data_IF_071047899635
#
_entry.id   IF_071047899635
#
_cell.length_a   1.000
_cell.length_b   1.000
_cell.length_c   1.000
_cell.angle_alpha   90.00
_cell.angle_beta   90.00
_cell.angle_gamma   90.00
#
_symmetry.space_group_name_H-M   'P 1'
#
loop_
_entity.id
_entity.type
_entity.pdbx_description
1 polymer ?
#
# COMPACT_ATOMS: atom_id res chain seq x y z
N UNK A 1 -5.07 3.65 42.47
CA UNK A 1 -4.42 4.84 42.88
C UNK A 1 -3.25 4.65 41.88
N UNK A 2 -3.23 5.18 40.80
CA UNK A 2 -2.01 4.86 39.75
C UNK A 2 -1.11 6.25 39.78
N UNK A 3 0.08 6.08 40.55
CA UNK A 3 1.16 7.07 40.67
C UNK A 3 0.94 7.92 39.47
N UNK A 4 1.04 9.23 39.40
CA UNK A 4 1.27 10.24 37.50
C UNK A 4 2.81 10.33 37.97
N UNK A 5 3.75 9.84 37.32
CA UNK A 5 5.37 10.18 36.98
C UNK A 5 5.26 11.49 36.25
N UNK A 6 5.18 12.79 36.41
CA UNK A 6 4.86 14.13 35.88
C UNK A 6 6.56 14.30 35.43
N UNK A 7 6.24 13.75 33.96
CA UNK A 7 7.62 14.58 33.34
C UNK A 7 7.87 15.85 32.96
N UNK A 8 8.97 16.57 33.65
CA UNK A 8 9.12 18.06 33.91
C UNK A 8 9.37 19.37 32.59
N UNK A 9 9.01 18.58 31.03
CA UNK A 9 9.21 19.49 30.07
C UNK A 9 7.63 19.52 29.61
N UNK A 10 7.00 21.06 29.59
CA UNK A 10 6.08 21.85 29.21
C UNK A 10 5.23 21.37 28.62
N UNK A 11 3.93 22.55 28.94
CA UNK A 11 2.31 21.98 28.71
C UNK A 11 2.00 20.98 28.29
N UNK A 12 1.41 20.19 28.39
CA UNK A 12 0.41 19.12 27.00
C UNK A 12 -0.25 20.59 26.85
N UNK A 13 0.43 20.51 25.50
CA UNK A 13 -0.51 20.99 23.99
C UNK A 13 -1.63 19.37 23.91
N UNK A 14 -2.50 19.55 23.97
CA UNK A 14 -3.37 18.13 23.65
C UNK A 14 -3.84 18.53 22.25
N UNK A 15 -2.81 18.27 21.66
CA UNK A 15 -2.72 18.20 20.54
C UNK A 15 -4.13 17.04 20.22
N UNK A 16 -5.58 17.51 19.56
CA UNK A 16 -6.68 16.54 19.07
C UNK A 16 -5.99 16.27 17.94
N UNK A 17 -5.82 14.50 17.72
CA UNK A 17 -5.22 13.90 16.72
C UNK A 17 -6.46 14.47 15.52
N UNK A 18 -6.12 14.43 14.52
CA UNK A 18 -6.32 14.92 13.18
C UNK A 18 -7.51 13.79 12.78
N UNK A 19 -8.56 13.72 12.61
CA UNK A 19 -9.95 12.62 12.60
C UNK A 19 -10.17 12.41 10.64
N UNK A 20 -10.46 11.29 10.77
CA UNK A 20 -11.06 11.05 8.93
C UNK A 20 -12.44 11.49 8.84
N UNK A 21 -12.39 12.51 7.59
CA UNK A 21 -13.63 13.52 7.67
C UNK A 21 -15.47 12.62 6.67
N UNK A 22 -14.92 11.28 6.57
CA UNK A 22 -16.41 10.48 6.33
C UNK A 22 -15.52 8.84 5.97
N UNK A 23 -16.72 8.04 6.17
CA UNK A 23 -16.39 6.39 5.94
C UNK A 23 -15.71 6.52 4.94
N UNK A 24 -16.27 7.19 3.54
CA UNK A 24 -15.67 6.64 1.80
C UNK A 24 -13.94 7.36 2.44
N UNK A 25 -13.53 8.36 2.58
CA UNK A 25 -12.24 8.52 2.94
C UNK A 25 -11.77 7.75 3.60
N UNK A 26 -12.22 7.07 4.57
CA UNK A 26 -11.32 6.07 5.33
C UNK A 26 -11.18 5.04 4.62
N UNK A 27 -12.35 4.67 3.53
CA UNK A 27 -12.22 3.12 2.08
C UNK A 27 -11.22 3.71 1.50
N UNK A 28 -11.34 4.89 1.22
CA UNK A 28 -10.52 5.61 0.30
C UNK A 28 -9.18 5.79 0.30
N UNK A 29 -8.98 6.31 1.60
CA UNK A 29 -7.57 6.12 1.97
C UNK A 29 -6.20 4.81 2.20
N UNK A 30 -7.48 3.58 2.66
CA UNK A 30 -7.19 2.22 2.83
C UNK A 30 -6.93 1.67 2.10
N UNK A 31 -7.95 1.99 0.64
CA UNK A 31 -7.62 1.24 -0.70
C UNK A 31 -6.52 1.62 -1.21
N UNK A 32 -6.50 3.31 -1.19
CA UNK A 32 -4.98 3.69 -1.84
C UNK A 32 -3.62 3.38 -1.40
N UNK A 33 -3.68 2.98 -0.17
CA UNK A 33 -2.61 2.52 1.03
C UNK A 33 -2.09 0.61 0.47
N UNK A 34 -3.44 0.11 -0.22
CA UNK A 34 -3.76 -1.08 -0.64
C UNK A 34 -3.24 -1.38 -2.23
N UNK A 35 -3.92 -0.82 -2.73
CA UNK A 35 -3.41 -0.63 -4.24
C UNK A 35 -2.27 0.02 -4.74
N UNK A 36 -1.49 -0.56 -4.51
CA UNK A 36 -0.42 0.37 -5.42
C UNK A 36 0.39 -0.41 -6.30
N UNK A 37 1.77 -0.14 -7.02
CA UNK A 37 2.10 -0.78 -8.33
C UNK A 37 2.41 -2.12 -8.02
N UNK A 38 2.42 -2.50 -7.02
CA UNK A 38 2.24 -3.99 -6.69
C UNK A 38 1.08 -5.01 -6.96
N UNK A 39 -0.05 -4.20 -7.38
CA UNK A 39 -0.97 -4.99 -7.84
C UNK A 39 -1.05 -4.61 -9.15
N UNK A 40 -1.09 -3.53 -9.87
CA UNK A 40 -0.64 -2.93 -11.05
C UNK A 40 0.02 -3.36 -11.96
N UNK A 41 1.32 -3.71 -11.55
CA UNK A 41 2.76 -4.05 -11.95
C UNK A 41 3.19 -5.29 -11.83
N UNK A 42 3.40 -5.33 -10.19
CA UNK A 42 3.92 -7.16 -9.90
C UNK A 42 3.25 -8.11 -9.79
N UNK A 43 1.85 -8.01 -9.55
CA UNK A 43 0.55 -8.90 -9.38
C UNK A 43 0.26 -9.81 -10.89
N UNK A 44 -0.03 -8.72 -11.85
CA UNK A 44 -0.39 -9.27 -13.49
C UNK A 44 1.22 -10.59 -14.11
N UNK A 45 2.35 -9.80 -13.55
CA UNK A 45 3.23 -10.55 -13.94
C UNK A 45 3.64 -11.88 -13.39
N UNK A 46 3.47 -11.60 -12.12
CA UNK A 46 3.61 -13.23 -10.72
C UNK A 46 2.71 -13.82 -11.65
N UNK A 47 0.98 -13.64 -11.91
CA UNK A 47 0.16 -14.32 -12.41
C UNK A 47 0.80 -14.94 -13.61
N UNK A 48 1.05 -14.76 -14.66
CA UNK A 48 1.78 -14.89 -15.76
C UNK A 48 2.70 -15.73 -15.88
N UNK A 49 3.62 -15.67 -14.48
CA UNK A 49 4.95 -16.37 -14.33
C UNK A 49 4.66 -18.05 -13.54
N UNK A 50 3.35 -17.90 -12.94
CA UNK A 50 2.79 -18.83 -11.93
C UNK A 50 1.84 -19.73 -12.26
N UNK A 51 1.19 -19.84 -13.82
CA UNK A 51 0.43 -20.88 -13.91
C UNK A 51 -0.67 -19.81 -13.74
N UNK A 52 -1.15 -18.43 -13.89
CA UNK A 52 -2.49 -17.91 -14.10
C UNK A 52 -3.30 -18.21 -13.19
N UNK A 53 -4.53 -19.20 -13.52
CA UNK A 53 -5.83 -19.09 -12.75
C UNK A 53 -5.30 -20.03 -11.35
N UNK A 54 -4.19 -20.98 -11.54
CA UNK A 54 -3.49 -21.32 -10.54
C UNK A 54 -3.38 -20.45 -9.30
N UNK A 55 -2.37 -19.68 -9.42
CA UNK A 55 -1.68 -18.54 -8.94
C UNK A 55 -3.05 -17.43 -7.98
N UNK A 56 -3.97 -17.28 -9.03
CA UNK A 56 -5.06 -16.46 -8.64
C UNK A 56 -6.09 -17.12 -7.52
N UNK A 57 -6.01 -18.60 -7.79
CA UNK A 57 -6.85 -19.46 -6.71
C UNK A 57 -6.23 -19.30 -5.38
N UNK A 58 -4.85 -19.61 -5.31
CA UNK A 58 -3.92 -19.69 -4.17
C UNK A 58 -3.87 -18.38 -3.14
N UNK A 59 -4.18 -17.35 -4.04
CA UNK A 59 -3.97 -15.81 -3.80
C UNK A 59 -5.24 -15.66 -3.38
N UNK A 60 -6.35 -15.97 -3.79
CA UNK A 60 -7.65 -15.45 -3.09
C UNK A 60 -7.72 -16.32 -2.01
N UNK A 61 -7.04 -17.69 -1.75
CA UNK A 61 -7.46 -18.31 -0.28
C UNK A 61 -6.66 -17.33 1.07
N UNK A 62 -5.23 -17.79 0.28
CA UNK A 62 -4.30 -16.34 1.50
C UNK A 62 -4.87 -15.06 1.61
N UNK A 63 -5.77 -14.54 0.94
CA UNK A 63 -6.03 -13.23 0.83
C UNK A 63 -7.07 -13.47 2.21
N UNK A 64 -8.02 -14.27 1.92
CA UNK A 64 -8.75 -14.67 2.52
C UNK A 64 -9.20 -15.15 3.90
N UNK A 65 -8.37 -16.00 4.19
CA UNK A 65 -7.69 -16.94 5.22
C UNK A 65 -6.91 -16.22 5.95
N UNK A 66 -5.87 -15.30 5.43
CA UNK A 66 -4.84 -15.03 6.02
C UNK A 66 -4.70 -13.61 6.17
N UNK A 67 -4.89 -13.34 5.06
CA UNK A 67 -4.65 -11.68 4.76
C UNK A 67 -5.88 -10.72 5.56
N UNK A 68 -7.24 -11.04 5.36
CA UNK A 68 -8.01 -10.31 6.28
C UNK A 68 -7.93 -10.50 7.20
N UNK A 69 -7.75 -11.40 8.62
CA UNK A 69 -7.74 -11.55 9.78
C UNK A 69 -6.79 -10.90 10.32
N UNK A 70 -5.40 -11.05 9.33
CA UNK A 70 -4.34 -10.06 9.68
C UNK A 70 -4.48 -8.82 9.54
N UNK A 71 -5.17 -7.96 8.45
CA UNK A 71 -5.88 -6.63 8.68
C UNK A 71 -7.10 -6.41 9.29
N UNK A 72 -7.61 -7.07 10.11
CA UNK A 72 -8.73 -6.87 10.96
C UNK A 72 -8.07 -6.74 12.60
N UNK A 73 -6.93 -7.58 12.71
CA UNK A 73 -6.06 -7.15 13.84
C UNK A 73 -5.41 -5.92 13.69
N UNK A 74 -4.76 -5.66 12.91
CA UNK A 74 -3.80 -4.29 12.84
C UNK A 74 -4.75 -3.26 12.86
N UNK A 75 -6.18 -2.98 12.63
CA UNK A 75 -6.67 -2.22 12.72
C UNK A 75 -7.44 -1.96 14.13
N UNK A 76 -7.64 -2.75 14.58
CA UNK A 76 -7.79 -3.31 15.71
C UNK A 76 -7.11 -2.70 16.99
N UNK A 77 -5.95 -3.51 16.66
CA UNK A 77 -4.80 -2.38 17.30
C UNK A 77 -4.75 -1.29 17.15
N UNK A 78 -4.60 -0.67 16.32
CA UNK A 78 -4.32 1.04 15.97
C UNK A 78 -5.97 1.06 16.51
N UNK A 79 -7.15 0.83 16.62
CA UNK A 79 -8.00 1.53 17.27
C UNK A 79 -7.73 1.72 18.77
N UNK A 80 -7.46 1.01 19.30
CA UNK A 80 -6.74 0.67 20.65
C UNK A 80 -6.15 1.52 21.28
N UNK A 81 -5.01 1.84 20.60
CA UNK A 81 -3.77 2.58 20.81
C UNK A 81 -3.74 3.95 20.98
N UNK A 82 -4.65 4.66 19.82
CA UNK A 82 -4.68 5.70 18.89
C UNK A 82 -3.37 6.54 19.05
N UNK A 83 -2.26 5.73 18.63
CA UNK A 83 -1.22 6.43 18.71
C UNK A 83 -0.25 6.02 17.44
N UNK A 84 0.98 6.44 17.32
CA UNK A 84 1.81 6.01 16.24
C UNK A 84 1.72 4.57 16.33
N UNK A 85 2.80 3.75 15.59
CA UNK A 85 3.20 2.01 15.49
C UNK A 85 3.97 2.09 16.29
N UNK A 86 5.51 3.17 16.85
CA UNK A 86 6.21 2.89 18.01
C UNK A 86 5.99 3.10 18.92
N UNK A 87 4.68 3.92 19.57
CA UNK A 87 4.17 4.20 20.20
C UNK A 87 2.98 3.48 21.01
N UNK A 88 2.80 2.59 19.91
CA UNK A 88 0.97 2.08 20.48
C UNK A 88 1.00 0.45 20.83
N UNK A 89 2.54 -0.14 20.21
CA UNK A 89 3.33 -1.63 20.87
C UNK A 89 3.64 -0.94 22.53
N UNK A 90 3.93 -0.15 22.71
CA UNK A 90 4.74 0.20 24.30
C UNK A 90 3.38 0.44 24.79
N UNK A 91 2.28 1.08 24.46
CA UNK A 91 1.18 1.37 25.04
C UNK A 91 0.21 -0.32 25.59
N UNK A 92 -0.07 -0.98 24.55
CA UNK A 92 -0.69 -2.23 24.92
C UNK A 92 0.13 -3.31 25.05
N UNK A 93 1.77 -3.60 25.27
CA UNK A 93 2.40 -4.42 26.37
C UNK A 93 2.29 -4.57 27.78
N UNK A 94 2.12 -5.84 28.22
CA UNK A 94 2.27 -6.08 29.50
C UNK A 94 3.80 -5.44 30.22
N UNK A 95 3.94 -5.72 31.61
CA UNK A 95 5.13 -5.33 32.11
C UNK A 95 5.78 -7.04 31.68
N UNK A 96 7.15 -6.61 31.28
CA UNK A 96 8.23 -7.82 30.75
C UNK A 96 8.12 -8.06 29.71
N UNK A 97 7.06 -7.57 28.84
CA UNK A 97 7.08 -7.68 27.14
C UNK A 97 7.56 -7.08 26.47
N UNK A 98 8.31 -7.52 25.17
CA UNK A 98 9.22 -6.36 24.03
C UNK A 98 8.37 -6.38 23.09
N UNK A 99 7.30 -6.19 23.03
CA UNK A 99 6.66 -5.84 21.84
C UNK A 99 7.12 -4.28 20.93
N UNK A 100 7.14 -3.43 21.78
CA UNK A 100 7.58 -1.74 21.59
C UNK A 100 8.87 -2.13 20.11
N UNK A 101 9.40 -3.17 20.61
CA UNK A 101 10.42 -3.52 19.63
C UNK A 101 9.85 -3.87 17.83
N UNK A 102 8.67 -4.39 17.99
CA UNK A 102 7.91 -4.74 16.35
C UNK A 102 8.13 -2.98 16.12
N UNK A 103 7.19 -2.55 17.02
CA UNK A 103 6.92 -1.43 16.21
C UNK A 103 7.99 -0.46 15.86
N UNK A 104 9.56 -0.61 16.23
CA UNK A 104 10.64 -0.23 15.66
C UNK A 104 11.17 -0.75 14.56
N UNK A 105 11.27 -2.20 14.24
CA UNK A 105 10.88 -2.61 12.84
C UNK A 105 9.61 -2.65 11.74
N UNK A 106 8.76 -2.21 12.05
CA UNK A 106 7.17 -1.67 11.03
C UNK A 106 8.28 0.00 10.81
N UNK A 107 8.55 0.68 11.42
CA UNK A 107 9.32 1.86 11.27
C UNK A 107 10.28 1.62 10.26
N UNK A 108 11.07 1.03 10.33
CA UNK A 108 12.77 0.76 9.46
C UNK A 108 12.01 0.03 7.87
N UNK A 109 11.00 -0.78 7.83
CA UNK A 109 10.41 -1.68 7.32
C UNK A 109 9.98 -0.42 6.52
N UNK A 110 8.51 0.35 7.00
CA UNK A 110 8.06 1.75 6.22
C UNK A 110 8.90 2.50 5.63
N UNK A 111 10.62 2.92 6.08
CA UNK A 111 11.14 4.12 5.67
C UNK A 111 11.56 3.06 4.28
N UNK A 112 12.29 1.89 4.27
CA UNK A 112 12.66 1.11 3.25
C UNK A 112 12.16 0.99 2.03
N UNK A 113 10.41 1.04 2.44
CA UNK A 113 9.28 0.82 1.65
C UNK A 113 9.62 2.42 0.56
N UNK A 114 9.51 2.88 1.51
CA UNK A 114 9.09 4.62 1.21
C UNK A 114 10.34 5.04 -0.11
N UNK A 115 11.28 4.58 0.49
CA UNK A 115 12.91 4.85 -0.46
C UNK A 115 12.36 4.07 -1.57
N UNK A 116 12.51 2.55 -1.73
CA UNK A 116 11.94 1.89 -2.92
C UNK A 116 11.04 2.51 -3.79
N UNK A 117 9.71 2.76 -3.11
CA UNK A 117 8.54 3.54 -4.14
C UNK A 117 9.04 4.83 -4.36
N UNK A 118 9.74 5.88 -3.58
CA UNK A 118 9.62 6.83 -4.20
C UNK A 118 10.91 7.09 -5.79
N UNK A 119 11.93 6.38 -5.84
CA UNK A 119 12.46 5.45 -6.72
C UNK A 119 11.79 4.97 -8.34
N UNK A 120 10.18 4.21 -7.87
CA UNK A 120 9.86 3.46 -8.88
C UNK A 120 8.89 4.64 -9.26
N UNK A 121 8.42 5.29 -8.32
CA UNK A 121 7.14 6.48 -8.88
C UNK A 121 8.38 7.57 -9.69
N UNK A 122 9.56 7.80 -9.61
CA UNK A 122 10.27 8.31 -10.49
C UNK A 122 9.77 7.98 -12.04
N UNK A 123 10.54 6.82 -12.56
CA UNK A 123 10.47 6.14 -13.10
C UNK A 123 9.09 6.36 -13.80
N UNK A 124 7.87 5.67 -13.16
CA UNK A 124 6.77 6.28 -13.33
C UNK A 124 6.63 7.91 -14.56
N UNK A 125 6.53 8.20 -13.63
CA UNK A 125 6.71 9.86 -13.91
C UNK A 125 7.76 10.33 -15.21
N UNK A 126 8.40 9.57 -15.26
CA UNK A 126 9.65 9.66 -16.14
C UNK A 126 8.85 9.50 -17.51
N UNK A 127 8.17 7.90 -17.49
CA UNK A 127 7.56 7.33 -18.29
C UNK A 127 6.10 8.09 -19.05
N UNK A 128 5.48 8.72 -18.28
CA UNK A 128 4.32 9.37 -18.48
C UNK A 128 4.52 10.77 -18.93
N UNK A 129 5.99 11.59 -18.39
CA UNK A 129 5.79 12.54 -19.42
C UNK A 129 6.94 12.15 -21.34
N UNK A 130 7.04 11.07 -20.95
CA UNK A 130 8.44 10.52 -22.08
C UNK A 130 6.72 10.04 -23.22
N UNK A 131 5.65 9.53 -22.71
CA UNK A 131 4.21 9.46 -23.62
C UNK A 131 3.69 10.67 -23.87
N UNK A 132 3.59 11.43 -22.83
CA UNK A 132 2.87 12.96 -22.98
C UNK A 132 3.40 12.96 -24.56
N UNK A 133 5.06 13.01 -24.33
CA UNK A 133 5.80 14.02 -25.33
C UNK A 133 5.88 12.88 -26.79
N UNK A 134 5.37 12.16 -26.72
CA UNK A 134 5.30 11.32 -28.17
C UNK A 134 6.60 10.64 -28.64
N UNK A 135 7.30 10.64 -27.57
CA UNK A 135 8.93 10.14 -27.37
C UNK A 135 8.46 8.43 -27.10
N UNK A 136 7.92 7.81 -27.16
CA UNK A 136 7.84 5.88 -26.07
C UNK A 136 7.75 5.16 -27.02
N UNK A 137 8.47 5.53 -28.38
CA UNK A 137 9.26 4.71 -29.43
C UNK A 137 10.75 4.31 -29.20
N UNK A 138 11.23 5.92 -28.77
CA UNK A 138 12.56 5.77 -28.85
C UNK A 138 13.86 5.59 -27.35
N UNK A 139 12.85 4.92 -26.07
CA UNK A 139 13.96 4.69 -24.84
C UNK A 139 13.38 3.18 -24.79
N UNK A 140 14.57 2.84 -23.97
CA UNK A 140 14.60 1.27 -23.12
C UNK A 140 14.74 1.59 -21.71
N UNK A 141 13.85 0.84 -20.95
CA UNK A 141 13.77 0.51 -19.36
C UNK A 141 14.79 0.62 -18.92
N UNK A 142 16.23 -0.55 -19.56
CA UNK A 142 17.38 -0.67 -18.92
C UNK A 142 18.47 0.87 -19.34
N UNK A 143 17.88 1.43 -20.03
CA UNK A 143 18.81 2.59 -20.65
C UNK A 143 18.40 3.55 -19.45
N UNK A 144 16.95 3.78 -18.80
CA UNK A 144 16.99 4.90 -17.96
C UNK A 144 17.12 4.38 -16.75
N UNK A 145 17.50 3.13 -16.28
CA UNK A 145 17.48 2.53 -14.98
C UNK A 145 19.68 3.15 -15.06
N UNK A 146 19.79 2.77 -15.95
CA UNK A 146 21.57 3.21 -16.18
C UNK A 146 22.14 4.60 -16.00
N UNK A 147 20.88 5.45 -16.51
CA UNK A 147 21.45 6.80 -16.50
C UNK A 147 21.08 7.59 -14.88
N UNK A 148 21.80 7.96 -14.61
CA UNK A 148 21.90 8.34 -12.76
C UNK A 148 21.41 9.75 -12.65
N UNK A 149 21.88 10.62 -13.96
CA UNK A 149 20.63 11.90 -13.87
C UNK A 149 19.46 12.12 -13.76
N UNK A 150 18.57 10.92 -14.52
CA UNK A 150 17.12 10.93 -14.57
C UNK A 150 16.66 10.49 -13.43
N UNK A 151 17.37 9.42 -12.84
CA UNK A 151 16.57 8.79 -11.41
C UNK A 151 16.74 9.87 -10.55
N UNK A 152 17.84 10.45 -10.29
CA UNK A 152 18.14 11.19 -9.69
C UNK A 152 16.87 13.16 -9.80
N UNK A 153 16.72 13.37 -10.47
CA UNK A 153 16.06 14.34 -10.86
C UNK A 153 14.49 14.00 -10.74
N UNK A 154 13.82 12.92 -10.77
CA UNK A 154 12.59 12.01 -11.02
C UNK A 154 12.72 11.80 -9.91
N UNK A 155 13.65 11.28 -9.08
CA UNK A 155 13.63 11.22 -7.49
C UNK A 155 12.89 12.23 -6.70
N UNK A 156 13.73 13.43 -7.04
CA UNK A 156 13.20 14.55 -6.40
C UNK A 156 11.87 15.51 -6.42
N UNK A 157 11.83 14.78 -7.71
CA UNK A 157 10.58 15.87 -8.26
C UNK A 157 9.50 14.50 -7.36
N UNK A 158 9.65 13.84 -7.43
CA UNK A 158 8.79 12.82 -6.27
C UNK A 158 8.80 13.27 -5.23
N UNK A 159 9.63 13.24 -4.73
CA UNK A 159 9.99 13.49 -3.14
C UNK A 159 9.40 15.21 -3.00
N UNK A 160 9.18 16.09 -3.87
CA UNK A 160 9.05 17.60 -3.75
C UNK A 160 7.51 17.16 -3.83
N UNK A 161 6.50 17.00 -4.67
CA UNK A 161 5.80 16.58 -5.08
C UNK A 161 4.71 15.78 -3.65
N UNK A 162 5.60 15.01 -2.92
CA UNK A 162 4.97 14.29 -2.01
C UNK A 162 5.04 14.74 -0.97
N UNK A 163 5.97 15.79 -0.39
CA UNK A 163 6.09 17.11 0.59
C UNK A 163 5.21 18.31 0.44
N UNK A 164 4.99 18.57 -0.93
CA UNK A 164 3.64 19.50 -1.04
C UNK A 164 1.93 19.05 -0.51
N UNK A 165 2.24 17.63 -0.58
CA UNK A 165 1.03 17.04 -0.84
C UNK A 165 0.69 17.03 0.99
N UNK A 166 1.60 16.06 1.60
CA UNK A 166 1.29 15.86 3.02
C UNK A 166 2.07 17.43 4.13
N UNK A 167 2.49 18.43 3.31
CA UNK A 167 2.32 19.48 4.56
C UNK A 167 1.13 20.20 4.56
N UNK A 168 -0.25 19.89 3.59
CA UNK A 168 -1.41 19.75 3.98
C UNK A 168 -2.19 19.62 5.26
N UNK A 169 -3.13 19.33 5.85
CA UNK A 169 -4.01 18.62 6.74
C UNK A 169 -4.29 17.42 6.17
N UNK A 170 -4.56 16.52 7.31
CA UNK A 170 -5.23 15.04 6.32
C UNK A 170 -6.07 15.36 5.86
N UNK A 171 -7.22 15.86 6.03
CA UNK A 171 -8.78 15.96 5.58
C UNK A 171 -8.77 16.63 4.04
N UNK A 172 -7.83 17.85 4.24
CA UNK A 172 -7.86 19.05 3.13
C UNK A 172 -6.64 18.72 2.12
N UNK A 173 -5.63 17.80 2.33
CA UNK A 173 -4.54 16.94 1.46
C UNK A 173 -4.87 15.95 0.80
N UNK A 174 -4.48 14.80 2.09
CA UNK A 174 -4.17 12.97 1.51
C UNK A 174 -5.54 12.48 1.41
N UNK A 175 -6.82 13.16 2.31
CA UNK A 175 -7.97 12.58 2.02
C UNK A 175 -8.35 12.94 0.97
N UNK A 176 -8.32 14.52 0.28
CA UNK A 176 -8.94 14.71 -0.98
C UNK A 176 -8.48 14.40 -2.09
N UNK A 177 -7.00 14.35 -1.99
CA UNK A 177 -6.34 14.03 -3.04
C UNK A 177 -6.52 12.40 -3.60
N UNK A 178 -6.23 11.89 -2.72
CA UNK A 178 -6.45 10.12 -2.59
C UNK A 178 -7.82 9.76 -2.86
N UNK A 179 -8.55 10.27 -2.43
CA UNK A 179 -10.28 10.02 -3.23
C UNK A 179 -10.04 10.30 -4.86
N UNK A 180 -9.82 11.42 -5.27
CA UNK A 180 -9.97 11.78 -6.42
C UNK A 180 -8.57 10.82 -7.45
N UNK A 181 -7.55 10.62 -6.87
CA UNK A 181 -6.88 9.41 -7.51
C UNK A 181 -7.23 8.50 -7.74
N UNK A 182 -7.37 7.82 -6.68
CA UNK A 182 -8.36 6.33 -6.34
C UNK A 182 -9.28 6.25 -7.36
N UNK A 183 -10.36 7.47 -7.44
CA UNK A 183 -11.69 7.80 -8.51
C UNK A 183 -10.93 7.11 -9.97
N UNK A 184 -10.25 8.17 -10.05
CA UNK A 184 -9.40 8.18 -11.53
C UNK A 184 -8.81 6.85 -11.93
N UNK A 185 -7.81 6.25 -10.37
CA UNK A 185 -7.64 4.76 -11.19
C UNK A 185 -8.53 3.30 -11.43
N UNK A 186 -9.83 4.17 -10.18
CA UNK A 186 -10.37 2.93 -10.70
C UNK A 186 -11.12 3.31 -12.31
N UNK A 187 -11.78 4.13 -12.40
CA UNK A 187 -12.30 4.48 -14.00
C UNK A 187 -10.55 3.74 -15.03
N UNK A 188 -9.84 4.22 -15.28
CA UNK A 188 -8.53 3.39 -15.73
C UNK A 188 -8.64 1.97 -15.98
N UNK A 189 -8.67 1.30 -14.44
CA UNK A 189 -8.87 0.22 -14.81
C UNK A 189 -9.61 -0.39 -15.41
N UNK A 190 -10.78 0.20 -15.24
CA UNK A 190 -12.61 -0.40 -15.27
C UNK A 190 -11.98 -0.11 -17.56
N UNK A 191 -12.03 1.15 -18.07
CA UNK A 191 -11.74 0.77 -19.31
C UNK A 191 -10.68 0.07 -19.80
N UNK A 192 -9.13 -0.03 -19.26
CA UNK A 192 -8.62 -1.20 -19.84
C UNK A 192 -8.83 -2.19 -19.44
N UNK A 193 -9.62 -2.89 -18.90
CA UNK A 193 -10.02 -4.12 -18.67
C UNK A 193 -11.12 -4.38 -20.19
N UNK A 194 -11.96 -3.08 -20.08
CA UNK A 194 -12.97 -3.12 -21.13
C UNK A 194 -12.02 -3.86 -22.78
N UNK A 195 -11.25 -2.48 -22.48
CA UNK A 195 -10.74 -2.63 -23.98
C UNK A 195 -9.87 -4.33 -24.56
N UNK A 196 -9.21 -4.57 -23.36
CA UNK A 196 -8.42 -5.94 -23.15
C UNK A 196 -9.59 -7.11 -23.65
N UNK A 197 -10.94 -6.48 -23.48
CA UNK A 197 -11.59 -8.08 -23.39
C UNK A 197 -12.31 -7.87 -24.77
N UNK A 198 -12.07 -6.66 -25.36
CA UNK A 198 -12.56 -6.37 -26.81
C UNK A 198 -10.74 -6.92 -27.73
N UNK A 199 -10.30 -7.16 -27.52
CA UNK A 199 -9.30 -7.54 -28.15
C UNK A 199 -9.31 -8.74 -28.78
N UNK A 200 -8.47 -9.13 -29.86
CA UNK A 200 -7.91 -10.29 -30.42
C UNK A 200 -7.43 -10.99 -29.94
N UNK A 201 -7.91 -12.39 -29.80
CA UNK A 201 -7.56 -13.42 -28.63
C UNK A 201 -7.72 -13.29 -27.06
N UNK A 202 -8.45 -12.48 -26.60
CA UNK A 202 -8.54 -12.61 -25.19
C UNK A 202 -9.77 -13.32 -24.57
N UNK A 203 -10.51 -13.63 -25.38
CA UNK A 203 -10.84 -15.52 -24.72
C UNK A 203 -9.88 -16.35 -24.20
N UNK A 204 -8.62 -16.40 -24.46
CA UNK A 204 -7.38 -17.34 -24.61
C UNK A 204 -6.56 -16.61 -23.46
N UNK A 205 -6.72 -15.24 -23.17
CA UNK A 205 -5.82 -14.43 -22.16
C UNK A 205 -6.99 -14.83 -21.18
N UNK A 206 -8.42 -14.60 -20.97
CA UNK A 206 -9.03 -14.96 -19.59
C UNK A 206 -9.41 -16.76 -19.31
N UNK A 207 -9.07 -17.26 -20.00
CA UNK A 207 -8.94 -18.81 -19.98
C UNK A 207 -7.73 -19.07 -19.52
N UNK A 208 -6.51 -18.43 -19.56
CA UNK A 208 -5.34 -18.46 -18.50
C UNK A 208 -5.84 -17.96 -17.24
N UNK A 209 -6.29 -16.78 -17.32
CA UNK A 209 -6.59 -16.38 -15.32
C UNK A 209 -7.25 -17.21 -14.66
N UNK A 210 -8.47 -17.81 -15.36
CA UNK A 210 -9.80 -18.50 -15.11
C UNK A 210 -9.91 -19.47 -14.72
N UNK A 211 -8.75 -20.26 -15.20
CA UNK A 211 -9.10 -22.24 -15.54
C UNK A 211 -7.64 -22.60 -14.95
N UNK A 212 -7.48 -22.58 -13.37
CA UNK A 212 -6.80 -23.17 -12.64
C UNK A 212 -5.95 -24.63 -13.25
N UNK A 213 -4.93 -24.60 -13.15
CA UNK A 213 -4.48 -25.98 -13.63
C UNK A 213 -3.50 -26.45 -11.97
N UNK A 214 -4.30 -27.31 -11.35
CA UNK A 214 -3.83 -27.51 -10.19
C UNK A 214 -1.95 -28.41 -10.59
N UNK A 215 -1.85 -29.26 -11.59
CA UNK A 215 -0.58 -29.06 -11.76
C UNK A 215 0.44 -27.92 -11.38
N UNK A 216 -0.03 -27.31 -11.66
CA UNK A 216 1.32 -26.18 -12.01
C UNK A 216 1.31 -25.44 -10.20
N UNK A 217 0.48 -25.92 -9.13
CA UNK A 217 0.74 -25.61 -7.63
C UNK A 217 1.82 -26.56 -6.89
N UNK A 218 2.60 -25.52 -6.74
CA UNK A 218 3.72 -26.26 -5.81
C UNK A 218 4.14 -25.28 -4.94
N UNK A 219 5.54 -25.59 -3.66
CA UNK A 219 5.27 -24.69 -2.95
C UNK A 219 6.18 -23.18 -3.09
N UNK A 220 6.77 -22.89 -3.72
CA UNK A 220 6.98 -21.35 -4.53
C UNK A 220 5.97 -20.81 -5.05
N UNK A 221 4.92 -21.33 -5.57
CA UNK A 221 3.41 -20.84 -6.12
C UNK A 221 2.64 -20.11 -5.12
N UNK A 222 2.74 -21.35 -3.76
CA UNK A 222 1.94 -21.12 -2.74
C UNK A 222 2.42 -19.77 -1.32
N UNK A 223 4.00 -19.98 -1.43
CA UNK A 223 4.57 -19.00 -0.78
C UNK A 223 4.78 -17.65 -1.83
N UNK A 224 4.83 -17.42 -2.91
CA UNK A 224 4.26 -16.16 -4.20
C UNK A 224 3.23 -16.03 -3.69
N UNK A 225 2.48 -16.31 -3.32
CA UNK A 225 0.59 -15.97 -3.57
C UNK A 225 0.54 -15.55 -1.80
N UNK A 226 0.77 -16.29 -1.25
CA UNK A 226 0.98 -15.39 0.56
C UNK A 226 1.53 -14.36 0.63
N UNK A 227 2.60 -14.45 -0.13
CA UNK A 227 3.67 -13.21 0.15
C UNK A 227 2.82 -12.01 -0.49
N UNK A 228 2.10 -12.05 -1.49
CA UNK A 228 1.43 -11.26 -2.82
C UNK A 228 0.50 -10.81 -1.75
N UNK A 229 -0.64 -11.70 -1.60
CA UNK A 229 -1.68 -11.46 -0.46
C UNK A 229 -1.47 -10.25 0.88
N UNK A 230 -0.21 -10.56 1.62
CA UNK A 230 0.33 -10.32 2.49
C UNK A 230 0.65 -8.20 2.06
N UNK A 231 1.28 -8.31 1.00
CA UNK A 231 1.69 -7.23 0.31
C UNK A 231 0.76 -6.77 -0.52
N UNK A 232 0.23 -6.81 -1.04
CA UNK A 232 -1.66 -6.28 -1.56
C UNK A 232 -2.38 -5.24 -0.46
N UNK A 233 -2.13 -6.32 1.09
CA UNK A 233 -3.10 -5.67 1.93
C UNK A 233 -2.51 -4.54 2.91
N UNK A 234 -0.84 -4.31 2.76
CA UNK A 234 0.11 -3.71 3.47
C UNK A 234 0.13 -4.27 4.85
N UNK A 235 -0.10 -5.39 4.97
CA UNK A 235 -0.25 -5.88 6.69
C UNK A 235 0.90 -6.26 6.71
N UNK A 236 1.45 -6.35 7.92
CA UNK A 236 2.58 -6.89 8.61
C UNK A 236 3.43 -5.99 8.97
N UNK A 237 3.42 -4.37 8.44
CA UNK A 237 4.21 -2.91 9.04
C UNK A 237 3.38 -2.05 9.60
N UNK A 238 2.10 -2.17 10.03
CA UNK A 238 1.35 -1.08 11.01
C UNK A 238 0.83 -0.14 10.10
N UNK A 239 0.75 -0.17 8.60
CA UNK A 239 -0.03 0.55 7.85
C UNK A 239 -1.62 0.73 8.39
N UNK A 240 -1.86 -0.28 8.34
CA UNK A 240 -3.16 -0.46 8.85
C UNK A 240 -3.61 -0.03 9.78
N UNK A 241 -2.95 -0.32 10.81
CA UNK A 241 -2.54 0.02 11.99
C UNK A 241 -2.66 1.60 12.51
N UNK A 242 -2.27 2.38 11.65
CA UNK A 242 -2.36 3.78 12.00
C UNK A 242 -3.70 4.48 11.25
N UNK A 243 -4.08 3.80 10.23
CA UNK A 243 -5.22 3.98 9.71
C UNK A 243 -6.51 3.41 10.81
N UNK A 244 -6.83 2.42 11.42
CA UNK A 244 -7.40 1.95 12.41
C UNK A 244 -7.08 3.28 13.25
N UNK A 245 -5.67 4.08 13.89
CA UNK A 245 -5.74 4.59 15.10
C UNK A 245 -6.51 5.94 14.58
N UNK A 246 -7.17 6.26 13.58
CA UNK A 246 -7.92 7.57 12.96
C UNK A 246 -9.69 7.58 13.26
N UNK A 247 -9.70 6.05 13.19
CA UNK A 247 -10.98 5.89 13.29
C UNK A 247 -11.47 6.36 14.88
N UNK A 248 -12.76 6.75 14.96
CA UNK A 248 -13.12 7.42 16.39
C UNK A 248 -13.47 6.03 17.14
N UNK A 249 -13.58 5.59 18.56
CA UNK A 249 -14.19 4.55 19.36
C UNK A 249 -15.42 4.74 19.37
N UNK A 250 -16.95 6.09 18.71
CA UNK A 250 -18.17 5.79 18.94
C UNK A 250 -18.52 5.37 17.46
N UNK A 251 -17.77 5.08 16.71
CA UNK A 251 -17.82 4.69 15.10
C UNK A 251 -17.62 3.26 14.98
N UNK A 252 -18.59 1.99 14.58
CA UNK A 252 -18.90 0.63 14.85
C UNK A 252 -18.54 0.19 13.02
#
# INVERSE_FOLDING_TARGET
MQKERSCPFGKRVSMKRERLGSRMGFIMLSAGCAIGCGNVWKFPWMCGQNGGGSFMLVYFICLIVLGIPAMVMEFSVGRAAQTSPVRMYRRLEKPGQKWHLWGAVCLIGNIAIMAFYCVVTGWIIYYFVKFLTGQSASFGFASMIANPVINVVFLFVTVAVAFLILSRDIQKGLERITKYMMSALLVLMLVLAVHSALLDGAADGLAFYLTPDFSKINGSVIVGAMNQAFFTLSTGMGGMAIFGSYIDKDHS
#
